data_IF_644198881965
#
_entry.id   IF_644198881965
#
_cell.length_a   1.000
_cell.length_b   1.000
_cell.length_c   1.000
_cell.angle_alpha   90.00
_cell.angle_beta   90.00
_cell.angle_gamma   90.00
#
_symmetry.space_group_name_H-M   'P 1'
#
loop_
_entity.id
_entity.type
_entity.pdbx_description
1 polymer ?
#
# COMPACT_ATOMS: atom_id res chain seq x y z
N UNK A 1 -32.45 -6.81 8.13
CA UNK A 1 -31.23 -7.97 8.57
C UNK A 1 -29.95 -7.43 7.87
N UNK A 2 -29.32 -6.12 8.70
CA UNK A 2 -27.87 -5.35 8.26
C UNK A 2 -26.44 -5.87 8.57
N UNK A 3 -26.03 -7.42 8.59
CA UNK A 3 -25.77 -8.28 9.01
C UNK A 3 -24.22 -8.75 7.56
N UNK A 4 -23.47 -8.36 7.80
CA UNK A 4 -22.42 -8.41 6.79
C UNK A 4 -21.63 -9.95 7.33
N UNK A 5 -21.53 -10.53 6.94
CA UNK A 5 -20.79 -12.36 6.96
C UNK A 5 -19.68 -12.20 6.81
N UNK A 6 -18.59 -13.18 7.27
CA UNK A 6 -17.29 -13.86 6.29
C UNK A 6 -17.80 -14.34 5.28
N UNK A 7 -16.82 -13.68 4.20
CA UNK A 7 -17.06 -14.51 2.91
C UNK A 7 -18.25 -13.54 1.77
N UNK A 8 -19.20 -12.50 2.28
CA UNK A 8 -19.54 -11.66 2.05
C UNK A 8 -18.83 -10.48 0.60
N UNK A 9 -18.89 -10.09 -0.67
CA UNK A 9 -18.37 -9.36 -1.23
C UNK A 9 -19.05 -7.99 -0.99
N UNK A 10 -18.33 -6.98 -0.36
CA UNK A 10 -19.21 -5.71 -1.01
C UNK A 10 -18.79 -5.31 -2.07
N UNK A 11 -19.74 -5.18 -3.09
CA UNK A 11 -19.96 -4.61 -4.41
C UNK A 11 -20.05 -3.18 -4.77
N UNK A 12 -21.03 -2.28 -3.84
CA UNK A 12 -21.39 -0.85 -3.87
C UNK A 12 -22.03 -0.73 -2.28
N UNK A 13 -21.29 0.36 -2.44
CA UNK A 13 -21.74 1.55 -1.13
C UNK A 13 -21.71 2.54 -1.49
N UNK A 14 -22.92 3.04 -0.61
CA UNK A 14 -23.31 4.56 -0.69
C UNK A 14 -23.76 4.83 -2.28
N UNK A 15 -24.41 3.53 -3.51
CA UNK A 15 -24.77 3.65 -4.67
C UNK A 15 -23.29 3.75 -5.30
N UNK A 16 -21.95 3.72 -4.72
CA UNK A 16 -20.66 3.63 -5.55
C UNK A 16 -20.47 2.18 -5.64
N UNK A 17 -19.47 1.68 -7.05
CA UNK A 17 -19.16 0.45 -7.19
C UNK A 17 -17.88 0.54 -6.31
N UNK A 18 -18.06 -0.88 -5.86
CA UNK A 18 -16.56 -1.34 -4.64
C UNK A 18 -15.98 -2.09 -5.05
N UNK A 19 -15.02 -1.97 -5.91
CA UNK A 19 -13.78 -3.15 -6.84
C UNK A 19 -12.74 -3.42 -5.71
N UNK A 20 -12.41 -2.28 -4.88
CA UNK A 20 -11.06 -3.02 -3.92
C UNK A 20 -11.50 -2.11 -2.50
N UNK A 21 -10.96 -2.52 -1.74
CA UNK A 21 -11.30 -1.98 -0.27
C UNK A 21 -10.80 -0.44 0.19
N UNK A 22 -10.09 0.21 -0.68
CA UNK A 22 -9.51 1.35 -0.49
C UNK A 22 -11.09 2.45 -1.05
N UNK A 23 -12.09 2.02 -2.41
CA UNK A 23 -13.14 1.95 -2.43
C UNK A 23 -14.46 2.23 -1.32
N UNK A 24 -14.28 1.27 -0.43
CA UNK A 24 -15.39 1.29 0.64
C UNK A 24 -14.90 2.11 1.43
N UNK A 25 -13.46 2.35 1.58
CA UNK A 25 -12.84 2.98 2.86
C UNK A 25 -13.27 4.54 2.75
N UNK A 26 -12.87 5.07 1.38
CA UNK A 26 -13.48 6.79 0.73
C UNK A 26 -14.75 6.77 0.53
N UNK A 27 -15.79 5.83 0.82
CA UNK A 27 -17.13 6.07 0.89
C UNK A 27 -17.76 6.33 2.90
N UNK A 28 -16.96 5.44 3.38
CA UNK A 28 -16.90 5.53 4.88
C UNK A 28 -16.24 6.82 5.12
N UNK A 29 -15.32 7.22 4.91
CA UNK A 29 -15.12 8.35 5.36
C UNK A 29 -15.33 9.99 5.11
N UNK A 30 -16.48 10.00 4.21
CA UNK A 30 -17.50 10.93 3.52
C UNK A 30 -18.64 10.68 4.80
N UNK A 31 -18.92 10.31 5.75
CA UNK A 31 -19.55 9.87 6.94
C UNK A 31 -19.09 10.10 7.76
N UNK A 32 -19.62 10.58 8.92
CA UNK A 32 -19.52 10.28 10.25
C UNK A 32 -19.90 8.79 10.97
N UNK A 33 -19.31 8.86 12.12
CA UNK A 33 -20.07 7.99 13.39
C UNK A 33 -21.67 8.22 13.40
N UNK A 34 -22.74 7.14 13.80
CA UNK A 34 -23.65 7.51 13.97
C UNK A 34 -24.92 7.54 12.27
N UNK A 35 -24.02 7.70 11.51
CA UNK A 35 -24.41 8.04 9.70
C UNK A 35 -24.88 6.54 9.46
N UNK A 36 -26.05 6.38 8.39
CA UNK A 36 -26.14 4.96 7.93
C UNK A 36 -25.28 4.77 6.32
N UNK A 37 -24.64 3.80 6.44
CA UNK A 37 -24.11 3.30 5.00
C UNK A 37 -25.14 2.42 4.47
N UNK A 38 -25.11 2.38 3.43
CA UNK A 38 -25.76 1.54 2.34
C UNK A 38 -25.49 0.88 1.48
N UNK A 39 -25.14 -0.63 1.74
CA UNK A 39 -24.00 -1.43 0.63
C UNK A 39 -25.09 -2.51 0.22
N UNK A 40 -24.40 -3.13 -0.69
CA UNK A 40 -24.74 -3.86 -1.99
C UNK A 40 -23.61 -5.23 -1.47
N UNK A 41 -24.03 -6.44 -1.07
CA UNK A 41 -22.97 -7.14 -1.00
C UNK A 41 -24.02 -8.40 -1.72
N UNK A 42 -22.65 -9.33 -2.24
CA UNK A 42 -22.32 -10.70 -2.70
C UNK A 42 -22.39 -12.03 -1.89
N UNK A 43 -23.57 -12.34 -1.30
CA UNK A 43 -22.99 -13.47 -0.58
C UNK A 43 -21.88 -14.53 -1.30
N UNK A 44 -21.32 -15.77 -0.70
CA UNK A 44 -20.76 -16.60 -1.59
C UNK A 44 -21.50 -17.41 -1.80
N UNK A 45 -23.12 -17.90 -1.38
CA UNK A 45 -23.73 -18.23 -1.40
C UNK A 45 -25.01 -17.84 -1.55
N UNK A 46 -25.85 -17.03 -2.88
CA UNK A 46 -26.99 -16.56 -2.50
C UNK A 46 -27.09 -15.23 -4.02
N UNK A 47 -28.15 -14.79 -3.68
CA UNK A 47 -28.09 -13.24 -4.25
C UNK A 47 -27.86 -12.14 -3.92
N UNK A 48 -27.68 -11.34 -4.40
CA UNK A 48 -26.87 -10.22 -4.09
C UNK A 48 -27.73 -9.48 -3.08
N UNK A 49 -28.00 -9.12 -1.92
CA UNK A 49 -28.53 -8.27 -1.17
C UNK A 49 -27.98 -6.57 -0.80
N UNK A 50 -29.30 -5.81 -0.15
CA UNK A 50 -28.94 -4.55 0.21
C UNK A 50 -28.67 -4.74 1.90
N UNK A 51 -27.77 -4.16 2.49
CA UNK A 51 -27.55 -3.97 3.31
C UNK A 51 -27.34 -2.41 4.23
N UNK A 52 -28.12 -2.29 5.32
CA UNK A 52 -27.93 -0.86 5.48
C UNK A 52 -27.18 -1.04 7.36
N UNK A 53 -26.12 -0.18 7.13
CA UNK A 53 -25.12 -0.60 8.42
C UNK A 53 -24.81 1.07 9.42
N UNK A 54 -25.24 1.22 10.49
CA UNK A 54 -24.88 2.23 11.33
C UNK A 54 -23.80 2.12 11.70
N UNK A 55 -22.23 3.15 11.04
CA UNK A 55 -21.18 3.42 11.42
C UNK A 55 -20.90 3.20 12.88
N UNK A 56 -19.78 3.11 13.63
CA UNK A 56 -20.05 3.04 14.69
C UNK A 56 -18.83 4.09 15.11
N UNK A 57 -18.19 4.72 16.09
CA UNK A 57 -16.95 5.57 16.07
C UNK A 57 -15.70 4.82 16.33
N UNK A 58 -14.73 4.76 16.03
CA UNK A 58 -13.40 4.07 15.96
C UNK A 58 -12.98 3.90 17.37
N UNK A 59 -12.77 3.11 17.93
CA UNK A 59 -12.39 2.88 19.53
C UNK A 59 -11.00 3.77 20.24
N UNK A 60 -10.63 4.38 19.10
CA UNK A 60 -9.04 4.94 19.69
C UNK A 60 -9.47 6.60 19.17
N UNK A 61 -10.38 6.75 18.24
CA UNK A 61 -10.70 7.89 17.48
C UNK A 61 -12.23 8.12 17.41
N UNK A 62 -12.78 8.85 18.40
CA UNK A 62 -13.94 8.89 18.68
C UNK A 62 -15.17 9.52 17.63
N UNK A 63 -13.80 10.43 16.48
CA UNK A 63 -14.47 11.56 15.97
C UNK A 63 -14.16 10.73 13.89
N UNK A 64 -13.54 9.19 13.83
CA UNK A 64 -13.77 8.75 12.89
C UNK A 64 -14.42 7.52 12.70
N UNK A 65 -15.43 7.37 11.56
CA UNK A 65 -16.44 6.53 11.16
C UNK A 65 -15.92 4.77 11.20
N UNK A 66 -16.29 4.18 11.65
CA UNK A 66 -15.92 2.45 11.72
C UNK A 66 -17.08 1.42 11.82
N UNK A 67 -17.06 0.90 10.36
CA UNK A 67 -17.89 0.10 9.73
C UNK A 67 -18.18 -1.31 11.02
N UNK A 68 -16.99 -1.31 12.01
CA UNK A 68 -17.34 -2.69 12.56
C UNK A 68 -16.65 -4.00 12.13
N UNK A 69 -16.06 -4.23 10.66
CA UNK A 69 -15.42 -4.99 10.35
C UNK A 69 -13.95 -5.17 10.16
N UNK A 70 -13.54 -5.89 10.49
CA UNK A 70 -11.36 -6.11 10.08
C UNK A 70 -11.63 -7.26 9.16
N UNK A 71 -10.59 -7.24 8.64
CA UNK A 71 -9.83 -8.25 7.94
C UNK A 71 -10.57 -8.14 6.56
N UNK A 72 -10.64 -7.12 5.79
CA UNK A 72 -11.45 -6.60 4.56
C UNK A 72 -10.13 -6.94 3.68
N UNK A 73 -10.40 -7.63 2.71
CA UNK A 73 -9.81 -7.78 1.84
C UNK A 73 -9.84 -7.65 0.24
N UNK A 74 -9.30 -6.96 -0.75
CA UNK A 74 -9.98 -7.53 -2.13
C UNK A 74 -10.22 -8.60 -2.62
N UNK A 75 -10.99 -8.75 -3.36
CA UNK A 75 -11.26 -10.16 -4.22
C UNK A 75 -9.92 -10.14 -5.42
N UNK A 76 -9.21 -11.58 -5.12
CA UNK A 76 -8.49 -11.23 -6.27
C UNK A 76 -8.95 -10.87 -7.52
N UNK A 77 -8.54 -9.41 -8.25
CA UNK A 77 -8.72 -9.18 -9.26
C UNK A 77 -7.66 -10.00 -9.85
N UNK A 78 -8.29 -10.82 -10.81
CA UNK A 78 -7.36 -11.66 -11.78
C UNK A 78 -6.32 -10.24 -13.11
N UNK A 79 -5.76 -9.71 -12.61
CA UNK A 79 -5.27 -8.80 -14.05
C UNK A 79 -4.34 -10.14 -14.67
N UNK A 80 -4.72 -9.63 -16.13
CA UNK A 80 -4.06 -10.64 -17.19
C UNK A 80 -2.91 -9.53 -17.92
N UNK A 81 -1.63 -9.83 -16.81
CA UNK A 81 -0.60 -9.05 -17.66
C UNK A 81 0.25 -10.03 -18.42
N UNK A 82 0.75 -8.76 -19.18
CA UNK A 82 1.43 -9.88 -20.85
C UNK A 82 2.75 -10.31 -20.38
N UNK A 83 3.16 -10.22 -19.08
CA UNK A 83 4.08 -11.36 -18.34
C UNK A 83 3.82 -11.82 -17.13
N UNK A 84 4.62 -13.35 -16.64
CA UNK A 84 4.80 -13.16 -15.91
C UNK A 84 5.58 -12.78 -14.40
N UNK A 85 4.86 -12.29 -13.49
CA UNK A 85 5.95 -11.80 -12.42
C UNK A 85 5.81 -13.06 -11.33
N UNK A 86 7.03 -13.30 -11.16
CA UNK A 86 7.52 -14.54 -9.76
C UNK A 86 7.99 -13.67 -8.32
N UNK A 87 7.70 -13.46 -7.62
CA UNK A 87 8.46 -12.69 -6.20
C UNK A 87 8.77 -13.80 -5.48
N UNK A 88 10.11 -14.69 -5.11
CA UNK A 88 10.65 -14.97 -4.03
C UNK A 88 10.80 -14.04 -2.79
N UNK A 89 10.12 -14.26 -2.04
CA UNK A 89 10.35 -13.32 -0.39
C UNK A 89 11.12 -14.02 0.33
N UNK A 90 11.98 -15.00 -0.09
CA UNK A 90 12.41 -16.07 0.65
C UNK A 90 12.12 -15.94 2.34
N UNK A 91 13.14 -15.54 3.21
CA UNK A 91 12.70 -14.98 4.76
C UNK A 91 12.22 -14.48 4.87
N UNK A 92 11.97 -13.12 4.44
CA UNK A 92 11.66 -11.77 4.33
C UNK A 92 9.57 -12.02 4.89
N UNK A 93 9.38 -11.45 5.81
CA UNK A 93 8.09 -12.03 6.02
C UNK A 93 7.17 -10.69 6.21
N UNK A 94 6.11 -10.49 6.73
CA UNK A 94 4.79 -9.17 6.77
C UNK A 94 4.96 -8.13 5.27
N UNK A 95 3.85 -7.32 5.61
CA UNK A 95 3.64 -6.32 4.49
C UNK A 95 4.80 -5.45 4.31
N UNK A 96 5.95 -5.28 5.60
CA UNK A 96 6.61 -4.06 5.45
C UNK A 96 7.42 -3.89 4.13
N UNK A 97 7.73 -5.00 3.38
CA UNK A 97 9.03 -5.22 2.51
C UNK A 97 7.98 -4.37 1.08
N UNK A 98 6.69 -4.51 1.08
CA UNK A 98 5.44 -4.20 -0.27
C UNK A 98 6.40 -3.28 -0.79
N UNK A 99 6.90 -1.94 -0.10
CA UNK A 99 7.57 -0.82 -1.17
C UNK A 99 9.08 -1.25 -1.72
N UNK A 100 9.40 -2.45 -1.20
CA UNK A 100 10.78 -2.74 -1.66
C UNK A 100 10.50 -3.48 -2.92
N UNK A 101 9.81 -4.52 -2.45
CA UNK A 101 9.05 -5.33 -4.11
C UNK A 101 8.54 -4.86 -4.74
N UNK A 102 7.87 -4.26 -4.45
CA UNK A 102 7.05 -3.15 -5.66
C UNK A 102 8.30 -2.30 -6.39
N UNK A 103 9.30 -1.63 -5.75
CA UNK A 103 10.22 -1.20 -6.48
C UNK A 103 11.21 -2.08 -7.60
N UNK A 104 11.42 -3.61 -6.83
CA UNK A 104 12.52 -4.44 -7.56
C UNK A 104 11.26 -4.79 -8.58
N UNK A 105 10.30 -5.04 -8.93
CA UNK A 105 9.46 -5.30 -10.10
C UNK A 105 9.91 -4.33 -10.72
N UNK A 106 9.68 -3.59 -11.12
CA UNK A 106 9.77 -1.96 -11.58
C UNK A 106 11.24 -1.65 -11.95
N UNK A 107 12.16 -1.80 -11.21
CA UNK A 107 13.81 -2.00 -11.46
C UNK A 107 13.89 -2.99 -12.94
N UNK A 108 13.32 -4.47 -12.16
CA UNK A 108 13.35 -5.02 -13.49
C UNK A 108 13.03 -4.76 -14.80
N UNK A 109 12.04 -4.31 -14.48
CA UNK A 109 10.76 -3.84 -15.91
C UNK A 109 11.13 -2.60 -16.36
N UNK A 110 12.12 -1.81 -16.38
CA UNK A 110 12.31 -0.71 -16.61
C UNK A 110 14.34 -0.69 -16.76
N UNK A 111 14.21 0.03 -18.40
CA UNK A 111 15.45 -0.19 -18.97
C UNK A 111 16.55 0.63 -18.19
N UNK A 112 17.59 0.01 -17.14
CA UNK A 112 18.71 0.85 -16.48
C UNK A 112 18.28 0.05 -15.57
N UNK A 113 18.89 0.97 -13.89
CA UNK A 113 19.02 0.76 -12.88
C UNK A 113 18.51 1.59 -12.26
N UNK A 114 17.42 1.92 -11.75
CA UNK A 114 16.24 2.38 -10.77
C UNK A 114 17.07 3.31 -9.77
N UNK A 115 18.49 2.63 -9.17
CA UNK A 115 18.76 3.19 -7.69
C UNK A 115 20.58 3.74 -8.58
N UNK A 116 20.40 3.91 -10.03
CA UNK A 116 21.97 3.91 -10.27
C UNK A 116 23.34 3.57 -9.48
N UNK A 117 22.90 2.40 -9.12
CA UNK A 117 24.07 1.45 -8.21
C UNK A 117 23.92 2.12 -7.44
N UNK A 118 23.35 2.64 -5.87
CA UNK A 118 23.66 3.28 -5.33
C UNK A 118 22.68 2.52 -4.48
N UNK A 119 23.37 1.83 -2.89
CA UNK A 119 22.91 1.04 -2.05
C UNK A 119 21.82 1.74 -1.48
N UNK A 120 20.69 1.61 -1.79
CA UNK A 120 19.74 1.52 -1.13
C UNK A 120 18.77 0.48 0.02
N UNK A 121 18.19 1.18 0.78
CA UNK A 121 17.49 0.11 1.29
C UNK A 121 15.99 1.07 1.54
N UNK A 122 14.91 -0.13 1.52
CA UNK A 122 13.32 0.61 1.60
C UNK A 122 12.66 -0.09 2.80
N UNK A 123 11.96 0.64 3.28
CA UNK A 123 10.60 -0.34 3.55
C UNK A 123 9.12 0.47 3.54
N UNK A 124 8.38 0.07 4.10
CA UNK A 124 6.97 0.24 4.02
C UNK A 124 5.91 -0.62 3.63
N UNK A 125 4.69 -0.25 4.34
CA UNK A 125 3.32 -1.22 3.53
C UNK A 125 3.16 -0.49 2.13
N UNK A 126 3.01 -1.00 0.84
CA UNK A 126 2.52 -0.49 0.01
C UNK A 126 0.74 -1.02 -0.38
N UNK A 127 -0.45 0.03 -0.71
CA UNK A 127 -1.38 -0.45 -1.06
C UNK A 127 -1.56 -0.32 -2.68
N UNK A 128 -2.89 -0.51 -2.97
CA UNK A 128 -3.39 -0.76 -4.30
C UNK A 128 -3.51 0.70 -5.18
N UNK A 129 -3.10 1.72 -4.77
CA UNK A 129 -3.24 3.19 -5.14
C UNK A 129 -2.04 3.49 -5.02
N UNK A 130 -0.82 3.10 -4.19
CA UNK A 130 0.69 3.23 -4.41
C UNK A 130 0.81 4.02 -2.80
N UNK A 131 0.08 4.09 -1.91
CA UNK A 131 0.50 4.83 -0.83
C UNK A 131 1.41 3.94 -0.11
N UNK A 132 2.05 4.95 0.50
CA UNK A 132 3.18 4.18 1.43
C UNK A 132 2.33 3.86 3.13
N UNK A 133 2.38 2.95 3.56
CA UNK A 133 1.76 2.99 5.40
C UNK A 133 3.02 2.39 5.87
N UNK A 134 2.55 2.85 7.55
CA UNK A 134 3.84 2.35 8.06
C UNK A 134 3.73 1.20 8.39
N UNK A 135 4.96 1.17 9.33
CA UNK A 135 5.37 -0.46 8.96
C UNK A 135 5.94 -0.58 10.97
N UNK A 136 5.98 -1.36 11.63
CA UNK A 136 6.93 -1.61 12.96
C UNK A 136 8.72 -1.37 12.88
N UNK A 137 8.91 -0.78 13.73
CA UNK A 137 10.98 -1.18 14.63
C UNK A 137 11.38 -0.58 13.69
N UNK A 138 11.03 0.84 13.00
CA UNK A 138 12.00 1.11 11.73
C UNK A 138 13.16 1.68 12.28
N UNK A 139 13.40 2.47 13.20
CA UNK A 139 14.44 2.47 14.37
C UNK A 139 15.49 0.97 14.03
N UNK A 140 15.33 0.09 14.68
CA UNK A 140 15.97 -0.97 14.33
C UNK A 140 16.27 -1.54 12.82
N UNK A 141 15.11 -1.33 11.81
CA UNK A 141 15.35 -1.59 10.63
C UNK A 141 16.68 0.17 10.02
N UNK A 142 16.80 1.13 10.40
CA UNK A 142 17.26 2.20 10.21
C UNK A 142 18.86 1.98 10.61
N UNK A 143 19.08 1.26 11.35
CA UNK A 143 20.45 0.38 12.10
C UNK A 143 20.97 -0.18 11.19
N UNK A 144 19.69 -1.36 11.12
CA UNK A 144 20.10 -2.69 10.45
C UNK A 144 21.10 -2.05 8.61
N UNK A 145 20.33 -1.18 8.51
CA UNK A 145 20.50 -0.48 6.74
C UNK A 145 21.52 0.28 6.46
N UNK A 146 21.93 0.83 7.71
CA UNK A 146 23.14 1.72 7.72
C UNK A 146 24.31 0.57 7.97
N UNK A 147 24.06 -0.47 8.61
CA UNK A 147 25.58 -1.44 8.92
C UNK A 147 25.51 -2.53 7.98
N UNK A 148 24.28 -2.39 6.80
CA UNK A 148 24.33 -3.21 5.61
C UNK A 148 25.14 -2.02 4.50
N UNK A 149 25.89 -1.31 4.72
CA UNK A 149 25.91 0.06 3.59
C UNK A 149 25.39 0.72 3.13
N UNK A 150 23.81 0.75 3.00
CA UNK A 150 23.15 1.52 2.62
C UNK A 150 23.35 3.14 2.45
N UNK A 151 23.40 3.93 1.13
CA UNK A 151 23.63 5.33 1.83
C UNK A 151 21.84 5.80 1.54
N UNK A 152 21.06 5.62 1.07
CA UNK A 152 19.99 6.18 1.29
C UNK A 152 18.83 4.79 1.65
N UNK A 153 17.92 5.10 2.78
CA UNK A 153 17.02 4.58 3.00
C UNK A 153 15.78 5.07 2.97
N UNK A 154 14.95 4.76 2.27
CA UNK A 154 13.53 5.13 1.90
C UNK A 154 12.43 4.30 2.69
N UNK A 155 11.93 5.82 3.67
CA UNK A 155 10.99 5.16 5.10
C UNK A 155 9.59 6.22 5.10
N UNK A 156 8.14 5.28 5.39
CA UNK A 156 7.29 5.37 5.81
C UNK A 156 7.28 7.28 6.28
N UNK A 157 6.66 8.08 5.80
CA UNK A 157 7.02 9.50 6.12
C UNK A 157 6.80 9.99 7.79
N UNK A 158 5.28 9.19 8.05
CA UNK A 158 5.16 9.56 9.55
C UNK A 158 6.72 8.64 10.37
N UNK A 159 7.45 7.86 10.15
CA UNK A 159 8.33 7.61 10.87
C UNK A 159 9.55 7.91 10.49
N UNK A 160 9.83 8.82 9.76
CA UNK A 160 11.19 9.22 9.53
C UNK A 160 11.76 10.05 10.62
N UNK A 161 11.38 10.26 11.64
CA UNK A 161 11.91 10.63 12.90
C UNK A 161 12.63 10.10 13.34
N UNK A 162 11.77 8.79 13.82
CA UNK A 162 12.32 7.48 15.11
C UNK A 162 13.64 6.67 13.80
N UNK A 163 13.33 6.82 12.67
CA UNK A 163 14.64 5.91 11.50
C UNK A 163 16.11 6.71 11.90
N UNK A 164 15.32 8.26 11.79
CA UNK A 164 16.65 9.33 11.86
C UNK A 164 17.59 9.68 13.88
N UNK A 165 16.82 8.93 14.12
CA UNK A 165 17.02 8.84 15.32
C UNK A 165 18.18 7.65 16.00
N UNK A 166 18.64 6.81 14.81
CA UNK A 166 19.33 5.97 14.87
C UNK A 166 20.37 5.00 14.40
N UNK A 167 20.29 6.44 13.23
CA UNK A 167 21.35 6.63 12.45
C UNK A 167 22.39 7.41 12.84
N UNK A 168 23.71 7.39 13.03
CA UNK A 168 24.96 7.64 13.04
C UNK A 168 26.16 8.02 12.22
N UNK A 169 25.88 7.77 10.99
CA UNK A 169 26.42 7.86 9.83
C UNK A 169 26.10 8.93 8.88
N UNK A 170 26.37 8.74 7.65
CA UNK A 170 25.66 9.79 6.46
C UNK A 170 24.67 9.18 5.95
N UNK A 171 24.27 7.88 6.34
CA UNK A 171 23.13 7.56 5.34
C UNK A 171 21.87 8.31 5.44
N UNK A 172 21.33 8.58 4.05
CA UNK A 172 19.96 9.56 3.94
C UNK A 172 18.72 8.99 4.17
N UNK A 173 17.83 9.08 5.08
CA UNK A 173 16.59 9.04 5.46
C UNK A 173 15.94 10.50 4.70
N UNK A 174 15.01 9.25 3.56
CA UNK A 174 14.03 9.71 2.65
C UNK A 174 12.54 9.46 3.16
N UNK A 175 12.11 10.23 3.64
CA UNK A 175 10.66 10.11 3.74
C UNK A 175 9.72 10.19 2.31
N UNK A 176 8.89 9.21 2.32
CA UNK A 176 7.96 8.78 1.33
C UNK A 176 6.32 8.44 2.08
N UNK A 177 5.32 9.14 1.43
CA UNK A 177 4.34 8.98 1.16
C UNK A 177 3.29 8.24 0.08
N UNK A 178 4.44 7.94 -1.33
CA UNK A 178 3.44 7.49 -2.24
C UNK A 178 4.82 6.68 -3.05
N UNK A 179 3.85 6.13 -3.57
CA UNK A 179 5.23 5.22 -5.07
C UNK A 179 6.03 6.38 -5.83
N UNK A 180 5.32 7.15 -5.72
CA UNK A 180 5.78 8.77 -6.95
C UNK A 180 6.87 9.00 -6.11
N UNK A 181 7.29 9.31 -4.84
CA UNK A 181 8.09 10.00 -3.95
C UNK A 181 8.80 9.11 -3.73
N UNK A 182 9.01 7.78 -3.85
CA UNK A 182 10.36 6.60 -3.93
C UNK A 182 10.81 6.97 -4.87
N UNK A 183 10.13 6.61 -6.22
CA UNK A 183 9.96 6.75 -7.80
C UNK A 183 11.21 7.90 -7.66
N UNK A 184 10.55 9.05 -7.58
CA UNK A 184 11.38 10.78 -7.34
C UNK A 184 12.75 10.94 -6.65
N UNK A 185 12.71 9.92 -5.47
CA UNK A 185 13.59 10.07 -4.60
C UNK A 185 14.92 9.30 -5.45
N UNK A 186 14.16 8.30 -6.00
CA UNK A 186 15.67 6.76 -6.70
C UNK A 186 16.26 8.07 -7.90
N UNK A 187 15.50 8.71 -8.69
CA UNK A 187 15.62 9.53 -9.42
C UNK A 187 16.39 10.53 -9.69
N UNK A 188 16.46 11.17 -8.38
CA UNK A 188 17.55 12.10 -7.79
C UNK A 188 18.89 11.56 -7.75
N UNK A 189 18.85 9.96 -7.68
CA UNK A 189 20.26 9.79 -7.47
C UNK A 189 21.04 9.51 -8.93
N UNK A 190 20.30 10.25 -9.74
CA UNK A 190 20.92 9.52 -11.42
C UNK A 190 20.19 8.05 -12.24
N UNK A 191 19.32 7.54 -11.11
CA UNK A 191 18.53 6.34 -11.51
C UNK A 191 17.78 6.85 -12.74
N UNK A 192 16.76 5.50 -13.71
CA UNK A 192 15.96 6.00 -14.42
C UNK A 192 14.48 5.81 -14.20
N UNK A 193 14.08 5.83 -12.38
CA UNK A 193 12.99 5.28 -12.12
C UNK A 193 11.60 5.83 -12.35
N UNK A 194 11.66 7.05 -13.26
CA UNK A 194 10.66 7.71 -13.70
C UNK A 194 10.04 7.71 -14.93
N UNK A 195 11.25 6.91 -15.56
CA UNK A 195 11.76 6.53 -17.51
C UNK A 195 10.45 5.35 -17.71
N UNK A 196 9.41 5.25 -17.01
CA UNK A 196 8.40 4.32 -16.74
C UNK A 196 8.17 4.60 -18.51
N UNK A 197 8.95 4.16 -19.56
CA UNK A 197 8.04 4.00 -20.83
C UNK A 197 7.17 2.89 -20.43
N UNK A 198 5.50 3.33 -20.90
CA UNK A 198 5.01 1.59 -20.90
C UNK A 198 5.35 0.75 -22.02
N UNK A 199 5.52 -0.49 -21.54
CA UNK A 199 5.59 -1.18 -22.23
C UNK A 199 4.61 -1.53 -23.66
N UNK A 200 3.43 -1.20 -23.31
CA UNK A 200 2.54 -1.29 -24.28
C UNK A 200 2.39 -0.67 -25.28
N UNK A 201 3.22 0.31 -25.64
CA UNK A 201 3.12 1.02 -27.01
C UNK A 201 4.11 0.40 -28.03
N UNK A 202 4.91 -0.30 -27.99
CA UNK A 202 5.64 -1.19 -29.11
C UNK A 202 4.90 -2.73 -29.65
N UNK A 203 3.54 -3.02 -29.44
CA UNK A 203 3.01 -3.87 -29.95
C UNK A 203 1.76 -3.46 -30.70
N UNK A 204 2.20 -2.61 -31.90
CA UNK A 204 1.18 -2.47 -32.65
C UNK A 204 1.65 -2.76 -34.20
#
# INVERSE_FOLDING_TARGET
DGVINPGDTVVRAAGQRVDRVEDLVAEIDQLAPGDELTMVVEPSDGPRRRVTVELAAFPDAPDEPFLGVTGLTTRDVQYDYPFDVTIDPGQVRGPSAGLAFTLAVLDVLTPGDISNGVPVAVTGTIDGLGRVGPIGGVDLKALAAEQAGAELFLVPAGEAADARSRVTGDMEIVPVETLQDALEALDALGGHATDLESPLRSAG
#
